data_IF_557756932199
#
_entry.id   IF_557756932199
#
_cell.length_a   1.000
_cell.length_b   1.000
_cell.length_c   1.000
_cell.angle_alpha   90.00
_cell.angle_beta   90.00
_cell.angle_gamma   90.00
#
_symmetry.space_group_name_H-M   'P 1'
#
loop_
_entity.id
_entity.type
_entity.pdbx_description
1 polymer ?
#
# COMPACT_ATOMS: atom_id res chain seq x y z
N UNK A 1 23.17 -6.25 19.96
CA UNK A 1 22.15 -6.00 18.62
C UNK A 1 21.08 -5.12 18.34
N UNK A 2 21.32 -3.90 17.51
CA UNK A 2 20.30 -3.23 17.35
C UNK A 2 19.60 -3.67 15.93
N UNK A 3 18.43 -3.52 16.18
CA UNK A 3 16.72 -4.19 15.71
C UNK A 3 17.11 -3.24 14.46
N UNK A 4 17.04 -3.21 13.27
CA UNK A 4 17.47 -2.14 11.86
C UNK A 4 15.56 -2.25 12.17
N UNK A 5 14.81 -1.16 12.96
CA UNK A 5 13.57 -1.05 11.92
C UNK A 5 13.55 -0.57 10.24
N UNK A 6 13.15 -1.44 9.52
CA UNK A 6 13.35 -1.27 8.39
C UNK A 6 11.28 -0.50 8.17
N UNK A 7 11.33 1.02 7.64
CA UNK A 7 10.08 1.48 7.55
C UNK A 7 9.67 0.84 5.82
N UNK A 8 8.47 0.49 5.86
CA UNK A 8 7.80 0.38 4.74
C UNK A 8 7.17 1.71 4.18
N UNK A 9 7.18 2.24 3.51
CA UNK A 9 6.55 3.98 2.97
C UNK A 9 5.90 3.94 2.13
N UNK A 10 4.68 4.19 2.39
CA UNK A 10 3.38 4.23 0.89
C UNK A 10 3.09 5.26 1.17
N UNK A 11 3.06 6.23 0.18
CA UNK A 11 2.21 6.91 -0.77
C UNK A 11 0.85 7.11 -1.05
N UNK A 12 0.20 7.70 -0.23
CA UNK A 12 -1.32 7.55 -0.85
C UNK A 12 -1.86 7.97 -2.08
N UNK A 13 -2.66 8.07 -2.83
CA UNK A 13 -3.18 8.69 -3.93
C UNK A 13 -3.51 10.53 -3.69
N UNK A 14 -2.77 11.27 -4.21
CA UNK A 14 -3.05 12.45 -3.81
C UNK A 14 -4.17 12.86 -4.55
N UNK A 15 -4.78 14.30 -4.22
CA UNK A 15 -5.60 14.72 -4.88
C UNK A 15 -6.76 13.90 -5.09
N UNK A 16 -7.39 12.93 -4.36
CA UNK A 16 -8.37 11.75 -4.27
C UNK A 16 -9.10 11.66 -3.21
N UNK A 17 -10.25 11.58 -3.15
CA UNK A 17 -11.76 11.62 -1.93
C UNK A 17 -11.89 10.46 -1.38
N UNK A 18 -11.90 9.82 -0.76
CA UNK A 18 -12.52 9.03 -0.15
C UNK A 18 -13.95 8.77 0.12
N UNK A 19 -13.97 7.36 -0.66
CA UNK A 19 -15.36 7.27 -0.31
C UNK A 19 -15.47 6.07 0.31
N UNK A 20 -14.69 5.05 0.28
CA UNK A 20 -14.90 4.18 1.44
C UNK A 20 -14.08 3.66 2.43
N UNK A 21 -13.63 4.07 3.40
CA UNK A 21 -12.77 3.60 4.06
C UNK A 21 -12.68 2.50 5.08
N UNK A 22 -11.18 2.29 5.41
CA UNK A 22 -10.86 0.87 6.21
C UNK A 22 -11.89 0.17 7.30
N UNK A 23 -12.43 -0.96 7.45
CA UNK A 23 -12.84 -1.68 8.22
C UNK A 23 -11.84 -2.79 8.61
N UNK A 24 -11.17 -3.11 9.70
CA UNK A 24 -11.25 -4.39 9.67
C UNK A 24 -12.20 -5.67 9.93
N UNK A 25 -12.49 -6.17 9.13
CA UNK A 25 -13.28 -7.89 9.48
C UNK A 25 -12.90 -8.30 10.81
N UNK A 26 -14.39 -8.72 11.41
CA UNK A 26 -13.69 -9.59 12.74
C UNK A 26 -13.44 -11.19 12.44
N UNK A 27 -13.57 -11.28 11.13
CA UNK A 27 -12.98 -12.95 10.90
C UNK A 27 -12.29 -13.02 9.21
N UNK A 28 -11.27 -13.89 8.86
CA UNK A 28 -11.56 -14.15 7.06
C UNK A 28 -12.04 -13.90 6.75
N UNK A 29 -13.40 -14.23 6.66
CA UNK A 29 -14.45 -14.18 5.68
C UNK A 29 -15.71 -13.47 6.10
N UNK A 30 -15.81 -12.82 7.43
CA UNK A 30 -16.35 -11.32 8.04
C UNK A 30 -17.01 -10.51 6.86
N UNK A 31 -17.94 -9.66 7.07
CA UNK A 31 -18.19 -8.45 6.19
C UNK A 31 -17.23 -7.40 6.67
N UNK A 32 -16.47 -6.59 5.85
CA UNK A 32 -15.75 -5.25 6.50
C UNK A 32 -14.80 -4.78 4.96
N UNK A 33 -14.21 -3.72 5.36
CA UNK A 33 -13.44 -3.24 3.92
C UNK A 33 -11.99 -2.82 4.55
N UNK A 34 -11.47 -4.08 3.15
CA UNK A 34 -10.05 -4.35 3.67
C UNK A 34 -8.63 -3.59 3.62
N UNK A 35 -9.30 -2.34 2.30
CA UNK A 35 -8.74 -1.21 1.97
C UNK A 35 -9.50 -0.12 1.77
N UNK A 36 -9.23 0.94 1.50
CA UNK A 36 -10.33 2.47 1.12
C UNK A 36 -10.38 2.31 -0.42
N UNK A 37 -11.30 2.79 -0.54
CA UNK A 37 -11.52 3.29 -1.87
C UNK A 37 -11.96 4.86 -2.06
N UNK A 38 -11.14 5.12 -3.11
CA UNK A 38 -10.88 6.48 -3.59
C UNK A 38 -11.78 6.70 -4.86
N UNK A 39 -12.16 7.92 -4.80
CA UNK A 39 -12.12 8.68 -6.10
C UNK A 39 -10.95 9.45 -6.56
N UNK A 40 -10.53 9.32 -7.65
CA UNK A 40 -10.05 9.86 -8.21
C UNK A 40 -9.80 11.03 -9.28
N UNK A 41 -9.16 12.46 -8.79
CA UNK A 41 -9.30 13.51 -9.95
C UNK A 41 -8.40 13.07 -11.36
N UNK A 42 -7.63 12.31 -11.33
CA UNK A 42 -7.10 11.36 -12.51
C UNK A 42 -7.07 10.11 -12.54
N UNK A 43 -7.22 9.35 -14.20
CA UNK A 43 -7.61 8.17 -14.08
C UNK A 43 -5.82 7.73 -13.64
N UNK A 44 -5.20 7.93 -14.10
CA UNK A 44 -3.87 7.59 -13.49
C UNK A 44 -3.54 7.05 -12.46
N UNK A 45 -3.08 5.71 -12.21
CA UNK A 45 -2.71 5.03 -10.84
C UNK A 45 -1.30 4.79 -10.98
N UNK A 46 -0.61 5.22 -9.73
CA UNK A 46 0.59 5.34 -9.67
C UNK A 46 1.12 4.53 -8.39
N UNK A 47 2.24 3.59 -8.26
CA UNK A 47 3.12 3.23 -7.61
C UNK A 47 3.25 3.98 -6.15
N UNK A 48 3.12 3.83 -5.45
CA UNK A 48 3.10 4.31 -4.18
C UNK A 48 4.18 3.91 -3.22
N UNK A 49 4.70 2.52 -3.41
CA UNK A 49 5.83 2.55 -2.51
C UNK A 49 6.90 1.77 -4.25
N UNK A 50 8.12 1.50 -3.59
CA UNK A 50 9.16 0.87 -4.61
C UNK A 50 8.96 -0.45 -3.81
N UNK A 51 8.73 -1.48 -5.17
CA UNK A 51 8.59 -3.07 -5.12
C UNK A 51 8.72 -3.78 -6.25
N UNK A 52 8.22 -5.17 -6.09
CA UNK A 52 7.98 -6.02 -7.10
C UNK A 52 6.30 -5.96 -7.34
N UNK A 53 6.31 -6.62 -8.77
CA UNK A 53 4.66 -6.66 -9.06
C UNK A 53 4.84 -7.94 -8.90
N UNK A 54 3.87 -8.51 -7.80
CA UNK A 54 3.62 -9.81 -7.21
C UNK A 54 2.27 -10.55 -8.05
N UNK A 55 1.53 -9.73 -8.68
CA UNK A 55 0.22 -9.88 -9.34
C UNK A 55 0.06 -8.87 -9.95
N UNK A 56 -0.38 -9.35 -11.63
CA UNK A 56 -1.13 -8.74 -12.38
C UNK A 56 -2.03 -9.38 -13.53
N UNK A 57 -3.37 -8.57 -13.24
CA UNK A 57 -4.20 -9.35 -13.62
C UNK A 57 -5.62 -8.84 -13.41
N UNK A 58 -6.60 -9.89 -14.19
CA UNK A 58 -8.35 -9.87 -13.20
C UNK A 58 -8.39 -11.25 -12.36
N UNK A 59 -9.30 -10.50 -11.16
CA UNK A 59 -10.03 -11.48 -10.35
C UNK A 59 -11.45 -11.14 -10.37
N UNK A 60 -12.46 -12.37 -10.04
CA UNK A 60 -13.75 -11.50 -10.53
C UNK A 60 -14.10 -10.56 -11.27
N UNK A 61 -13.54 -10.67 -13.06
CA UNK A 61 -14.23 -9.43 -13.48
C UNK A 61 -13.31 -8.04 -13.32
N UNK A 62 -12.57 -8.01 -12.35
CA UNK A 62 -11.81 -6.77 -12.30
C UNK A 62 -10.30 -6.77 -12.00
N UNK A 63 -10.12 -5.76 -12.23
CA UNK A 63 -8.29 -5.78 -12.72
C UNK A 63 -7.61 -5.56 -11.18
N UNK A 64 -6.50 -6.30 -11.13
CA UNK A 64 -5.91 -5.70 -9.63
C UNK A 64 -4.23 -5.89 -9.91
N UNK A 65 -3.11 -5.01 -9.31
CA UNK A 65 -2.28 -4.93 -9.39
C UNK A 65 -1.57 -4.99 -8.35
N UNK A 66 -0.79 -6.38 -7.32
CA UNK A 66 -0.41 -5.99 -6.23
C UNK A 66 1.01 -5.87 -6.23
N UNK A 67 1.67 -5.53 -5.49
CA UNK A 67 3.60 -5.33 -5.25
C UNK A 67 3.72 -5.91 -3.75
N UNK A 68 4.87 -6.30 -3.80
CA UNK A 68 5.63 -6.92 -2.23
C UNK A 68 6.69 -5.31 -2.76
N UNK A 69 6.36 -4.97 -1.63
CA UNK A 69 7.34 -3.93 -0.85
C UNK A 69 8.85 -4.19 -0.72
N UNK A 70 10.10 -3.17 -1.62
CA UNK A 70 11.12 -3.35 -1.65
C UNK A 70 12.18 -3.75 -0.34
N UNK A 71 11.51 -2.61 0.59
CA UNK A 71 12.04 -2.63 2.36
C UNK A 71 11.40 -3.59 3.08
N UNK A 72 9.89 -3.85 3.09
CA UNK A 72 9.77 -5.21 3.92
C UNK A 72 8.76 -6.04 2.53
N UNK A 73 9.48 -7.35 2.42
CA UNK A 73 8.73 -8.47 1.76
C UNK A 73 7.72 -8.69 2.12
N UNK A 74 7.05 -8.38 3.50
CA UNK A 74 5.78 -8.81 4.32
C UNK A 74 4.64 -8.07 4.08
N UNK A 75 4.88 -6.66 3.30
CA UNK A 75 3.98 -5.59 3.12
C UNK A 75 3.82 -6.16 1.40
N UNK A 76 2.31 -6.36 1.23
CA UNK A 76 1.73 -6.05 0.04
C UNK A 76 0.94 -5.01 -0.19
N UNK A 77 1.21 -4.52 -1.11
CA UNK A 77 0.08 -3.10 -1.77
C UNK A 77 -0.68 -3.91 -2.47
N UNK A 78 -1.97 -3.50 -2.46
CA UNK A 78 -2.62 -3.75 -3.41
C UNK A 78 -3.36 -2.98 -4.44
N UNK A 79 -3.41 -1.92 -5.32
CA UNK A 79 -4.44 -1.86 -6.32
C UNK A 79 -5.94 -1.98 -7.05
N UNK A 80 -6.71 -2.29 -6.94
CA UNK A 80 -8.15 -2.55 -7.55
C UNK A 80 -8.86 -1.65 -7.88
N UNK A 81 -9.73 -2.53 -8.85
CA UNK A 81 -10.31 -1.64 -9.81
C UNK A 81 -9.88 -0.94 -10.76
N UNK A 82 -8.72 -1.49 -11.51
CA UNK A 82 -8.09 -1.01 -12.49
C UNK A 82 -8.70 -1.62 -13.78
N UNK A 83 -9.32 -0.03 -14.82
CA UNK A 83 -9.74 -0.51 -16.35
C UNK A 83 -8.56 -1.03 -16.79
N UNK A 84 -7.43 -0.54 -16.98
CA UNK A 84 -6.20 -1.09 -17.66
C UNK A 84 -4.68 -1.26 -16.66
N UNK A 85 -4.61 -2.06 -17.42
CA UNK A 85 -2.84 -3.23 -16.16
C UNK A 85 -1.88 -1.91 -17.48
N UNK A 86 -0.35 -1.36 -16.75
CA UNK A 86 0.62 -1.28 -17.61
C UNK A 86 1.74 -2.28 -17.01
N UNK A 87 1.66 -2.91 -15.71
CA UNK A 87 2.97 -3.46 -15.51
C UNK A 87 2.58 -5.32 -15.85
N UNK A 88 3.62 -5.97 -15.67
CA UNK A 88 3.50 -7.41 -15.59
C UNK A 88 4.10 -8.28 -14.42
N UNK A 89 3.63 -9.05 -13.74
CA UNK A 89 4.30 -9.93 -12.61
C UNK A 89 5.85 -9.98 -12.75
N UNK A 90 6.86 -9.90 -11.61
CA UNK A 90 8.24 -9.83 -12.23
C UNK A 90 8.60 -8.49 -12.18
N UNK A 91 7.80 -7.30 -12.94
CA UNK A 91 8.20 -6.01 -12.83
C UNK A 91 8.97 -5.57 -11.92
N UNK A 92 9.92 -4.80 -11.65
CA UNK A 92 9.99 -3.57 -10.34
C UNK A 92 10.29 -2.35 -10.94
N UNK A 93 9.29 -1.53 -9.81
CA UNK A 93 8.63 -0.10 -9.87
C UNK A 93 9.27 0.27 -8.64
N UNK A 94 9.54 1.63 -9.07
CA UNK A 94 9.48 2.79 -7.95
C UNK A 94 8.34 3.69 -8.17
N UNK A 95 8.35 4.24 -6.57
CA UNK A 95 7.86 5.43 -6.22
C UNK A 95 7.27 6.36 -7.24
N UNK A 96 5.77 6.74 -7.73
CA UNK A 96 5.59 7.16 -9.07
C UNK A 96 5.21 6.41 -10.17
N UNK A 97 6.05 5.13 -10.34
CA UNK A 97 5.45 4.70 -12.03
C UNK A 97 3.70 4.26 -12.10
N UNK A 98 4.04 4.25 -13.48
CA UNK A 98 2.45 3.53 -13.75
C UNK A 98 2.19 2.73 -13.71
N UNK A 99 1.17 1.99 -12.78
CA UNK A 99 0.15 0.68 -12.87
C UNK A 99 -0.69 0.44 -13.66
N UNK A 100 -1.02 1.70 -14.06
CA UNK A 100 -2.26 1.35 -14.83
C UNK A 100 -3.42 2.43 -14.62
N UNK A 101 -4.69 2.34 -15.23
CA UNK A 101 -5.00 3.50 -15.36
C UNK A 101 -6.99 2.55 -14.30
N UNK A 102 -7.12 3.99 -13.84
CA UNK A 102 -8.77 3.05 -12.78
C UNK A 102 -9.89 3.91 -13.96
N UNK A 103 -10.58 3.26 -13.48
CA UNK A 103 -12.45 4.03 -14.46
C UNK A 103 -13.18 4.82 -13.23
N UNK A 104 -12.65 5.31 -12.51
CA UNK A 104 -13.20 6.68 -11.29
C UNK A 104 -12.97 6.48 -10.02
N UNK A 105 -12.98 4.77 -9.63
CA UNK A 105 -13.07 4.36 -8.38
C UNK A 105 -11.46 3.38 -8.18
N UNK A 106 -10.33 3.88 -7.24
CA UNK A 106 -9.10 3.46 -7.01
C UNK A 106 -9.17 2.23 -5.83
N UNK A 107 -9.49 1.34 -5.31
CA UNK A 107 -9.04 0.52 -4.50
C UNK A 107 -7.84 0.74 -4.02
N UNK A 108 -6.96 0.76 -2.62
CA UNK A 108 -6.24 0.41 -2.19
C UNK A 108 -5.52 -0.16 -1.11
N UNK A 109 -5.12 -1.16 -0.87
CA UNK A 109 -5.02 -2.36 0.48
C UNK A 109 -3.95 -2.45 0.61
N UNK A 110 -3.43 -2.63 2.58
CA UNK A 110 -2.36 -2.90 2.17
C UNK A 110 -2.86 -4.00 3.64
N UNK A 111 -2.02 -5.00 3.18
CA UNK A 111 -1.43 -6.48 4.20
C UNK A 111 0.01 -6.11 4.53
N UNK A 112 0.47 -6.59 5.81
CA UNK A 112 1.86 -6.97 6.36
C UNK A 112 1.64 -8.18 7.07
N UNK A 113 1.92 -9.50 6.14
CA UNK A 113 1.82 -10.55 6.44
C UNK A 113 0.64 -11.31 6.19
N UNK A 114 -0.11 -11.34 6.99
CA UNK A 114 -1.57 -12.26 6.97
C UNK A 114 -2.66 -11.42 7.57
N UNK A 115 -2.26 -9.89 7.97
CA UNK A 115 -2.84 -8.75 8.48
C UNK A 115 -3.05 -7.86 7.52
N UNK A 116 -4.42 -7.33 7.40
CA UNK A 116 -4.95 -6.28 6.51
C UNK A 116 -4.93 -5.18 7.35
N UNK A 117 -4.27 -4.08 6.83
CA UNK A 117 -3.70 -2.74 7.64
C UNK A 117 -4.50 -1.18 7.11
N UNK A 118 -5.29 -0.31 8.10
CA UNK A 118 -5.76 0.55 7.60
C UNK A 118 -4.35 1.42 6.74
N UNK A 119 -4.05 1.90 5.26
CA UNK A 119 -3.63 2.25 4.40
C UNK A 119 -3.22 3.93 5.54
N UNK A 120 -4.12 4.36 5.93
CA UNK A 120 -4.20 5.69 6.73
C UNK A 120 -3.43 5.66 8.27
N UNK A 121 -3.42 4.72 8.61
CA UNK A 121 -3.06 4.45 10.01
C UNK A 121 -1.36 4.74 10.39
N UNK A 122 -0.57 5.40 9.78
CA UNK A 122 0.81 5.17 10.12
C UNK A 122 0.98 7.14 9.61
N UNK A 123 0.56 8.04 9.92
CA UNK A 123 1.06 9.25 9.54
C UNK A 123 0.41 10.35 9.14
N UNK A 124 0.25 11.72 9.60
CA UNK A 124 -0.36 13.03 9.09
C UNK A 124 0.37 13.08 7.60
N UNK A 125 -0.16 13.41 7.09
CA UNK A 125 0.12 13.75 5.35
C UNK A 125 -0.42 12.63 4.20
N UNK A 126 0.25 12.90 3.34
CA UNK A 126 0.06 11.61 2.06
C UNK A 126 1.39 10.57 1.79
N UNK A 127 2.21 10.49 2.66
CA UNK A 127 2.95 9.20 2.80
C UNK A 127 2.95 8.53 4.35
N UNK A 128 2.49 7.73 4.28
CA UNK A 128 2.35 6.37 5.62
C UNK A 128 3.62 5.32 5.78
N UNK A 129 3.70 5.00 6.80
CA UNK A 129 4.73 4.34 7.63
C UNK A 129 3.84 3.27 7.81
N UNK A 130 4.49 1.77 7.76
CA UNK A 130 3.98 0.38 8.05
C UNK A 130 5.48 0.27 9.19
N UNK A 131 5.04 0.45 10.39
CA UNK A 131 5.79 -0.85 11.13
C UNK A 131 5.64 -1.99 10.98
N UNK A 132 6.79 -3.21 10.64
CA UNK A 132 6.38 -3.86 11.45
C UNK A 132 7.13 -4.46 12.43
N UNK A 133 6.89 -4.85 13.42
CA UNK A 133 7.62 -5.51 14.94
C UNK A 133 7.92 -6.90 14.66
N UNK A 134 9.24 -7.26 13.85
CA UNK A 134 9.97 -8.36 14.42
C UNK A 134 9.63 -8.77 15.99
N UNK A 135 8.80 -9.47 16.13
CA UNK A 135 8.86 -10.37 17.33
C UNK A 135 9.48 -9.51 18.62
N UNK A 136 9.26 -8.64 19.47
CA UNK A 136 9.66 -8.27 20.91
C UNK A 136 8.43 -7.79 21.77
N UNK A 137 8.90 -8.64 22.91
CA UNK A 137 7.81 -8.44 23.96
C UNK A 137 7.55 -7.26 24.40
N UNK A 138 6.74 -6.93 25.05
CA UNK A 138 5.74 -5.54 25.68
C UNK A 138 7.20 -5.02 25.88
N UNK A 139 7.50 -3.77 25.84
CA UNK A 139 8.19 -2.75 26.31
C UNK A 139 7.99 -1.51 25.75
N UNK A 140 7.16 0.12 26.37
CA UNK A 140 7.68 1.29 26.26
C UNK A 140 7.70 1.99 25.06
N UNK A 141 6.85 2.69 24.84
CA UNK A 141 6.65 4.13 23.53
C UNK A 141 8.11 4.80 23.54
N UNK A 142 9.12 4.32 22.73
CA UNK A 142 9.94 5.31 22.78
C UNK A 142 9.84 6.08 21.04
N UNK A 143 9.32 6.89 21.00
CA UNK A 143 9.38 8.15 19.70
C UNK A 143 10.49 7.98 19.12
N UNK A 144 10.59 7.50 17.83
CA UNK A 144 11.98 7.54 16.86
C UNK A 144 11.64 7.94 15.50
N UNK A 145 11.77 9.49 15.10
CA UNK A 145 11.72 9.56 14.26
C UNK A 145 12.38 8.96 12.86
N UNK A 146 12.26 8.70 11.74
CA UNK A 146 12.89 7.73 10.74
C UNK A 146 11.77 8.53 9.88
N UNK A 147 12.62 9.98 9.31
CA UNK A 147 11.53 10.50 7.93
C UNK A 147 11.43 8.97 6.61
N UNK A 148 10.41 9.00 6.24
CA UNK A 148 10.13 8.61 4.70
C UNK A 148 10.63 9.35 3.59
N UNK A 149 12.45 9.58 3.67
CA UNK A 149 12.85 10.88 2.49
C UNK A 149 12.69 10.25 1.11
N UNK A 150 12.49 10.95 0.29
CA UNK A 150 12.12 10.34 -0.87
C UNK A 150 13.92 10.78 -1.65
N UNK A 151 14.66 10.09 -1.80
CA UNK A 151 15.90 10.76 -2.24
C UNK A 151 15.68 11.13 -3.69
N UNK A 152 15.65 12.34 -3.85
CA UNK A 152 15.83 12.80 -5.20
C UNK A 152 16.78 12.87 -5.79
N UNK A 153 16.93 12.00 -6.54
CA UNK A 153 18.42 11.63 -7.51
C UNK A 153 18.87 12.64 -8.53
N UNK A 154 19.77 13.97 -8.11
CA UNK A 154 20.37 14.88 -8.75
C UNK A 154 20.85 14.01 -10.21
#
# INVERSE_FOLDING_TARGET
MIALVVAACLSLPANATVIDGFRAPSCPRCVGNRGIEYVLSSPTVSAGAPGQVVFAGAVGGRNYVVLRHANDPRVRITYGRLATIAVQRGDQVQVGATLGQASGVLYVGVRVGQTYVDPQSSGSGATQRFRTTLGARRGSAGHLGGTCESRETR
#
